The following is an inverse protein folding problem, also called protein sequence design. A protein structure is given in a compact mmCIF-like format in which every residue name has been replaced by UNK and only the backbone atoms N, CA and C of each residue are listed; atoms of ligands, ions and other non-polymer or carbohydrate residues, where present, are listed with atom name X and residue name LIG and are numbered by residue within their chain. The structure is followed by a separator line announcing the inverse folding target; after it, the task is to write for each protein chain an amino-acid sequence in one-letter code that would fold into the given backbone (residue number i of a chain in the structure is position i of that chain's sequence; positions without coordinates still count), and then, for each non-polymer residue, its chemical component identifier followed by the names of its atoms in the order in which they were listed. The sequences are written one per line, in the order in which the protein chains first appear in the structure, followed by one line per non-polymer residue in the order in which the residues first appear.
data_IF_346918479738
#
_entry.id   IF_346918479738
#
_cell.length_a   1.000
_cell.length_b   1.000
_cell.length_c   1.000
_cell.angle_alpha   90.00
_cell.angle_beta   90.00
_cell.angle_gamma   90.00
#
_symmetry.space_group_name_H-M   'P 1'
#
loop_
_entity.id
_entity.type
_entity.pdbx_description
1 polymer ?
#
# COMPACT_ATOMS: atom_id res chain seq x y z
N UNK A 1 25.35 -4.50 -0.45
CA UNK A 1 24.27 -5.43 0.13
C UNK A 1 23.14 -3.85 0.28
N UNK A 2 22.11 -3.44 -0.50
CA UNK A 2 22.09 -3.07 -2.27
C UNK A 2 20.54 -2.31 -2.29
N UNK A 3 20.65 -1.52 -2.64
CA UNK A 3 19.33 -0.41 -2.07
C UNK A 3 17.96 -1.12 -2.57
N UNK A 4 17.26 -1.44 -1.37
CA UNK A 4 16.10 -1.54 -1.63
C UNK A 4 14.65 -0.88 -0.61
N UNK A 5 13.71 -0.25 -1.16
CA UNK A 5 12.47 0.12 0.04
C UNK A 5 12.02 -1.07 0.46
N UNK A 6 11.11 -1.12 1.76
CA UNK A 6 10.12 -1.83 2.17
C UNK A 6 8.93 -1.81 1.70
N UNK A 7 8.17 -2.98 1.64
CA UNK A 7 6.89 -2.62 1.10
C UNK A 7 6.03 -1.60 2.10
N UNK A 8 4.67 -1.33 1.39
CA UNK A 8 4.10 -0.56 2.16
C UNK A 8 3.65 -1.30 3.78
N UNK A 9 3.34 -0.44 5.11
CA UNK A 9 2.89 -1.42 6.34
C UNK A 9 1.33 -2.08 6.13
N UNK A 10 1.05 -2.66 6.95
CA UNK A 10 -0.66 -3.07 6.87
C UNK A 10 -1.06 -2.13 8.15
N UNK A 11 -2.21 -1.65 7.71
CA UNK A 11 -3.00 -0.24 8.50
C UNK A 11 -4.29 -1.30 8.66
N UNK A 12 -5.00 -0.54 10.05
CA UNK A 12 -6.36 -0.87 9.85
C UNK A 12 -7.11 0.28 10.49
N UNK A 13 -8.30 0.62 9.83
CA UNK A 13 -9.17 1.91 10.42
C UNK A 13 -10.09 1.12 10.56
N UNK A 14 -10.96 1.71 11.56
CA UNK A 14 -12.35 1.42 11.90
C UNK A 14 -13.06 2.67 12.06
N UNK A 15 -13.79 2.68 10.88
CA UNK A 15 -14.94 3.90 10.56
C UNK A 15 -15.97 3.35 11.12
N UNK A 16 -16.39 4.44 12.08
CA UNK A 16 -17.84 4.52 13.06
C UNK A 16 -18.88 4.82 12.24
N UNK A 17 -19.94 4.25 12.67
CA UNK A 17 -21.53 5.19 11.52
C UNK A 17 -21.30 6.77 11.49
N UNK A 18 -21.11 7.24 12.87
CA UNK A 18 -21.44 8.68 13.06
C UNK A 18 -20.13 9.55 12.31
N UNK A 19 -18.92 8.82 11.57
CA UNK A 19 -18.25 9.15 11.22
C UNK A 19 -16.82 10.08 11.44
N UNK A 20 -16.62 8.84 12.49
CA UNK A 20 -15.32 9.54 13.42
C UNK A 20 -14.66 8.24 12.68
N UNK A 21 -13.17 8.18 12.62
CA UNK A 21 -12.47 7.30 12.20
C UNK A 21 -11.34 7.06 13.60
N UNK A 22 -11.00 5.41 13.99
CA UNK A 22 -9.86 5.13 14.68
C UNK A 22 -8.88 4.35 13.70
N UNK A 23 -7.08 4.34 13.86
CA UNK A 23 -6.67 3.43 13.52
C UNK A 23 -6.43 2.39 14.69
N UNK A 24 -7.15 0.90 14.20
CA UNK A 24 -6.61 -0.03 14.68
C UNK A 24 -5.05 -0.50 15.15
N UNK A 25 -4.58 -0.70 16.45
CA UNK A 25 -3.71 -1.25 17.10
C UNK A 25 -3.31 -3.05 15.92
N UNK A 26 -2.04 -3.21 16.51
CA UNK A 26 -1.86 -4.67 15.29
C UNK A 26 -2.38 -6.03 16.47
N UNK A 27 -3.41 -6.74 15.81
CA UNK A 27 -3.74 -8.18 16.98
C UNK A 27 -4.02 -7.83 18.21
N UNK A 28 -5.30 -6.44 17.71
CA UNK A 28 -6.15 -6.33 19.27
C UNK A 28 -6.94 -7.34 19.13
N UNK A 29 -8.10 -8.01 19.89
CA UNK A 29 -9.28 -8.44 19.90
C UNK A 29 -10.28 -7.98 20.61
N UNK A 30 -11.84 -8.30 20.96
CA UNK A 30 -12.99 -7.66 21.70
C UNK A 30 -13.46 -6.22 21.09
N UNK A 31 -12.71 -5.83 20.52
CA UNK A 31 -13.28 -4.11 19.65
C UNK A 31 -14.71 -4.68 19.51
N UNK A 32 -15.57 -3.73 20.46
CA UNK A 32 -16.73 -3.43 20.15
C UNK A 32 -17.44 -2.91 19.22
N UNK A 33 -17.85 -3.18 18.14
CA UNK A 33 -18.61 -2.89 16.68
C UNK A 33 -20.17 -2.70 16.72
N UNK A 34 -20.80 -2.03 15.95
CA UNK A 34 -21.79 -1.44 15.21
C UNK A 34 -22.45 -2.37 14.42
N UNK A 35 -23.88 -2.23 14.09
CA UNK A 35 -24.07 -2.05 12.57
C UNK A 35 -23.95 -1.21 11.58
N UNK A 36 -23.33 -1.44 10.78
CA UNK A 36 -22.65 0.40 9.66
C UNK A 36 -21.32 0.31 10.27
N UNK A 37 -20.62 -0.13 10.95
CA UNK A 37 -19.51 0.27 10.92
C UNK A 37 -18.59 -0.45 10.29
N UNK A 38 -17.72 0.06 9.46
CA UNK A 38 -16.66 -0.24 8.54
C UNK A 38 -14.97 -0.45 9.03
N UNK A 39 -14.69 -1.91 8.68
CA UNK A 39 -13.14 -1.96 8.82
C UNK A 39 -12.14 -1.93 7.90
N UNK A 40 -11.73 -0.74 7.38
CA UNK A 40 -10.72 -0.98 6.16
C UNK A 40 -9.37 -1.70 7.16
N UNK A 41 -9.71 -2.91 5.98
CA UNK A 41 -8.19 -3.77 6.45
C UNK A 41 -7.72 -3.87 5.66
N UNK A 42 -6.21 -2.68 5.57
CA UNK A 42 -5.43 -2.29 4.65
C UNK A 42 -4.06 -3.79 4.59
N UNK A 43 -3.94 -4.67 4.09
CA UNK A 43 -2.50 -5.56 3.77
C UNK A 43 -1.16 -4.98 3.17
N UNK A 44 -0.07 -5.25 3.69
CA UNK A 44 1.07 -5.25 3.53
C UNK A 44 1.32 -5.21 2.20
N UNK A 45 2.31 -4.54 1.78
CA UNK A 45 3.13 -4.74 0.47
C UNK A 45 4.17 -5.96 0.30
N UNK A 46 4.74 -5.76 -0.74
CA UNK A 46 5.84 -6.54 -0.79
C UNK A 46 6.89 -5.82 -1.09
N UNK A 47 8.26 -5.80 -0.43
CA UNK A 47 9.33 -5.42 -0.71
C UNK A 47 9.68 -5.69 -2.25
N UNK A 48 10.72 -4.45 -2.70
CA UNK A 48 11.32 -4.54 -4.02
C UNK A 48 12.47 -5.34 -4.02
N UNK A 49 13.27 -5.84 -5.34
CA UNK A 49 13.85 -6.29 -5.44
C UNK A 49 14.98 -5.87 -6.64
N UNK A 50 16.19 -5.38 -6.46
CA UNK A 50 17.16 -4.69 -7.27
C UNK A 50 16.89 -3.27 -7.10
N UNK A 51 17.63 -2.67 -7.93
CA UNK A 51 17.51 -1.48 -8.72
C UNK A 51 16.15 -0.54 -9.27
N UNK A 52 15.61 0.04 -8.97
CA UNK A 52 14.43 0.28 -9.77
C UNK A 52 14.33 1.01 -11.08
N UNK A 53 15.80 2.07 -10.66
CA UNK A 53 15.63 2.52 -12.34
C UNK A 53 16.32 1.65 -13.44
N UNK A 54 17.20 0.27 -12.92
CA UNK A 54 17.36 -1.21 -14.00
C UNK A 54 16.61 -1.75 -14.06
N UNK A 55 14.75 -1.44 -14.15
CA UNK A 55 13.55 -2.33 -14.30
C UNK A 55 13.53 -1.90 -15.68
N UNK A 56 13.14 -3.24 -16.61
CA UNK A 56 12.65 -3.32 -17.86
C UNK A 56 11.15 -2.23 -17.69
N UNK A 57 11.23 -0.98 -18.51
CA UNK A 57 10.31 0.31 -19.27
C UNK A 57 8.77 -0.99 -19.76
N UNK A 58 8.85 -1.62 -20.38
CA UNK A 58 7.59 -2.22 -20.64
C UNK A 58 7.19 -3.13 -19.71
N UNK A 59 7.71 -3.33 -19.08
CA UNK A 59 6.67 -4.09 -17.70
C UNK A 59 6.90 -2.63 -16.94
N UNK A 60 7.22 -1.80 -16.40
CA UNK A 60 6.70 -0.83 -16.07
C UNK A 60 5.47 -0.29 -16.85
N UNK A 61 5.61 -0.37 -17.43
CA UNK A 61 4.48 0.11 -18.33
C UNK A 61 2.82 -0.65 -18.39
N UNK A 62 3.23 -2.03 -18.68
CA UNK A 62 2.46 -2.76 -18.29
C UNK A 62 1.66 -2.67 -16.73
N UNK A 63 2.58 -2.25 -15.84
CA UNK A 63 1.90 -2.65 -14.44
C UNK A 63 1.25 -1.37 -14.37
N UNK A 64 1.80 0.02 -15.08
CA UNK A 64 0.87 0.95 -14.89
C UNK A 64 -0.77 0.77 -14.94
N UNK A 65 -0.70 0.34 -16.81
CA UNK A 65 -1.77 0.10 -17.28
C UNK A 65 -2.83 -1.17 -16.53
N UNK A 66 -2.06 -2.23 -16.10
CA UNK A 66 -2.96 -2.97 -15.16
C UNK A 66 -3.30 -2.69 -13.80
N UNK A 67 -3.51 -1.43 -13.28
CA UNK A 67 -3.24 -1.10 -12.18
C UNK A 67 -2.82 -1.28 -10.96
N UNK A 68 -1.57 -2.29 -11.10
CA UNK A 68 -0.56 -2.72 -10.35
C UNK A 68 0.64 -1.57 -9.79
N UNK A 69 0.84 -0.60 -10.57
CA UNK A 69 1.53 0.53 -10.44
C UNK A 69 0.55 1.80 -10.13
N UNK A 70 0.65 2.53 -9.57
CA UNK A 70 0.49 4.06 -9.11
C UNK A 70 1.08 4.73 -9.42
N UNK A 71 0.88 6.08 -9.87
CA UNK A 71 1.89 7.55 -9.31
C UNK A 71 2.02 7.54 -8.02
N UNK A 72 3.22 7.58 -7.62
CA UNK A 72 3.52 8.11 -6.21
C UNK A 72 4.71 7.74 -5.52
N UNK A 73 5.14 7.62 -4.93
CA UNK A 73 6.48 7.94 -3.97
C UNK A 73 7.46 6.49 -3.83
N UNK A 74 6.31 5.67 -4.28
CA UNK A 74 6.97 4.50 -4.85
C UNK A 74 7.16 3.78 -6.69
N UNK A 75 6.57 4.55 -7.31
CA UNK A 75 6.77 4.19 -8.62
C UNK A 75 7.73 5.82 -9.12
N UNK A 76 7.61 6.54 -8.08
CA UNK A 76 8.22 8.03 -8.67
C UNK A 76 10.16 7.64 -8.57
N UNK A 77 10.53 6.18 -8.03
CA UNK A 77 12.26 5.54 -8.05
C UNK A 77 12.29 4.93 -9.46
N UNK A 78 11.63 4.53 -10.26
CA UNK A 78 11.77 4.01 -11.96
C UNK A 78 11.71 5.38 -12.48
N UNK A 79 12.68 6.03 -13.62
CA UNK A 79 13.07 6.80 -13.92
C UNK A 79 11.86 7.22 -15.39
N UNK A 80 11.04 8.24 -14.03
CA UNK A 80 9.96 8.31 -15.30
C UNK A 80 10.73 9.87 -16.34
N UNK A 81 10.81 8.79 -17.60
CA UNK A 81 10.52 9.71 -19.22
C UNK A 81 9.90 9.29 -19.86
N UNK A 82 8.74 9.74 -19.67
CA UNK A 82 7.38 10.17 -20.55
C UNK A 82 8.10 10.43 -21.98
#
# INVERSE_FOLDING_TARGET
MGGRLAGARSGKILKRVDGSEEMMPSKCDRVVVNAGDILYFNTWGGGGCGDPLKRETERVSSDVGRSGLRRGRQALRCGDEC
#
